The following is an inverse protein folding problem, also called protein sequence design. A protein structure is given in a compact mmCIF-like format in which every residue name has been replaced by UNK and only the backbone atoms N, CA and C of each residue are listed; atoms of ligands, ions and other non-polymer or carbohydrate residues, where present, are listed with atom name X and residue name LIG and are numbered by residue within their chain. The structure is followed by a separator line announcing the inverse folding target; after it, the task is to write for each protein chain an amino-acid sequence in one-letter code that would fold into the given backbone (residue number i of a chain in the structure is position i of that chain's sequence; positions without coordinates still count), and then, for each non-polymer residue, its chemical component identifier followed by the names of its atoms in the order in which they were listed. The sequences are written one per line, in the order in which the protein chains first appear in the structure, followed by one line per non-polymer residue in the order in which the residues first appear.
data_IF_969619907916
#
_entry.id   IF_969619907916
#
_cell.length_a   1.000
_cell.length_b   1.000
_cell.length_c   1.000
_cell.angle_alpha   90.00
_cell.angle_beta   90.00
_cell.angle_gamma   90.00
#
_symmetry.space_group_name_H-M   'P 1'
#
loop_
_entity.id
_entity.type
_entity.pdbx_description
1 polymer ?
#
# COMPACT_ATOMS: atom_id res chain seq x y z
N UNK A 1 -29.71 -17.80 -16.27
CA UNK A 1 -28.76 -17.64 -14.81
C UNK A 1 -27.63 -17.28 -15.19
N UNK A 2 -28.25 -15.57 -15.46
CA UNK A 2 -26.67 -14.74 -15.78
C UNK A 2 -26.23 -14.70 -14.20
N UNK A 3 -24.37 -14.84 -14.26
CA UNK A 3 -23.33 -15.70 -13.69
C UNK A 3 -22.94 -15.19 -12.74
N UNK A 4 -23.09 -15.20 -11.41
CA UNK A 4 -22.94 -14.32 -10.37
C UNK A 4 -21.43 -14.41 -9.98
N UNK A 5 -20.75 -14.97 -10.82
CA UNK A 5 -19.45 -15.11 -11.20
C UNK A 5 -18.60 -13.55 -12.07
N UNK A 6 -19.79 -13.51 -12.94
CA UNK A 6 -20.07 -12.69 -14.64
C UNK A 6 -19.95 -11.05 -13.38
N UNK A 7 -21.04 -11.37 -12.42
CA UNK A 7 -21.53 -10.48 -11.57
C UNK A 7 -20.46 -9.40 -10.67
N UNK A 8 -19.92 -10.94 -10.15
CA UNK A 8 -18.15 -10.60 -8.84
C UNK A 8 -17.27 -9.88 -10.18
N UNK A 9 -17.05 -10.61 -11.01
CA UNK A 9 -16.17 -9.95 -12.00
C UNK A 9 -16.17 -8.17 -12.37
N UNK A 10 -17.39 -8.12 -13.12
CA UNK A 10 -17.89 -6.96 -13.51
C UNK A 10 -17.94 -5.86 -12.12
N UNK A 11 -18.11 -6.30 -10.98
CA UNK A 11 -17.74 -5.52 -10.26
C UNK A 11 -16.24 -5.30 -9.49
N UNK A 12 -15.78 -6.29 -9.84
CA UNK A 12 -14.74 -6.01 -9.38
C UNK A 12 -13.92 -5.03 -10.01
N UNK A 13 -13.97 -5.37 -11.38
CA UNK A 13 -13.46 -4.20 -12.52
C UNK A 13 -13.94 -2.73 -12.16
N UNK A 14 -15.22 -2.75 -12.08
CA UNK A 14 -15.47 -1.35 -11.73
C UNK A 14 -15.08 -0.93 -10.38
N UNK A 15 -15.03 -1.77 -9.14
CA UNK A 15 -14.19 -0.98 -7.74
C UNK A 15 -12.59 -1.17 -8.22
N UNK A 16 -11.78 -1.43 -9.45
CA UNK A 16 -10.47 -1.51 -9.22
C UNK A 16 -10.38 -0.43 -10.22
N UNK A 17 -11.02 0.23 -11.50
CA UNK A 17 -11.25 1.01 -11.83
C UNK A 17 -11.25 2.99 -11.22
N UNK A 18 -12.75 2.15 -10.37
CA UNK A 18 -13.04 3.28 -8.92
C UNK A 18 -11.39 3.80 -8.03
N UNK A 19 -10.87 2.82 -7.95
CA UNK A 19 -9.35 2.91 -7.33
C UNK A 19 -8.42 3.92 -7.72
N UNK A 20 -8.40 2.75 -8.94
CA UNK A 20 -7.29 3.83 -9.94
C UNK A 20 -7.56 5.34 -10.51
N UNK A 21 -8.82 5.38 -10.62
CA UNK A 21 -9.87 6.80 -11.20
C UNK A 21 -9.19 7.41 -9.92
N UNK A 22 -9.42 7.59 -8.20
CA UNK A 22 -9.55 8.15 -7.10
C UNK A 22 -7.91 8.37 -7.05
N UNK A 23 -6.97 7.35 -6.93
CA UNK A 23 -5.52 7.78 -7.00
C UNK A 23 -5.13 8.84 -7.91
N UNK A 24 -5.27 8.54 -9.45
CA UNK A 24 -5.32 9.61 -10.49
C UNK A 24 -5.38 11.22 -10.43
N UNK A 25 -6.69 11.11 -9.53
CA UNK A 25 -7.08 12.43 -8.90
C UNK A 25 -6.61 13.33 -8.11
N UNK A 26 -5.89 11.94 -6.34
CA UNK A 26 -5.48 12.34 -5.73
C UNK A 26 -4.20 13.08 -5.96
N UNK A 27 -3.33 11.91 -7.39
CA UNK A 27 -2.33 12.67 -7.72
C UNK A 27 -2.16 14.23 -8.05
N UNK A 28 -3.27 14.74 -7.96
CA UNK A 28 -3.16 16.27 -9.40
C UNK A 28 -2.29 16.23 -10.30
N UNK A 29 -1.85 14.70 -10.83
CA UNK A 29 -1.40 14.84 -11.53
C UNK A 29 -1.56 14.78 -12.93
N UNK A 30 -1.07 15.34 -14.60
CA UNK A 30 -1.62 15.88 -15.48
C UNK A 30 -1.71 14.38 -15.79
N UNK A 31 -3.52 13.66 -16.44
CA UNK A 31 -3.56 12.44 -17.38
C UNK A 31 -2.63 11.84 -18.02
N UNK A 32 -2.44 13.19 -18.81
CA UNK A 32 -1.26 12.77 -20.52
C UNK A 32 0.11 12.08 -19.90
N UNK A 33 0.44 12.89 -18.68
CA UNK A 33 1.82 12.62 -18.27
C UNK A 33 1.68 11.22 -17.46
N UNK A 34 0.60 10.82 -17.03
CA UNK A 34 0.31 9.65 -16.75
C UNK A 34 0.54 8.46 -17.35
N UNK A 35 -0.36 9.02 -18.16
CA UNK A 35 -0.28 7.73 -19.62
C UNK A 35 1.12 7.79 -20.34
N UNK A 36 2.13 8.78 -20.14
CA UNK A 36 3.17 8.51 -21.18
C UNK A 36 4.13 7.77 -19.91
N UNK A 37 4.18 8.07 -18.56
CA UNK A 37 5.44 7.54 -17.74
C UNK A 37 4.48 5.71 -17.36
N UNK A 38 3.40 5.48 -18.09
CA UNK A 38 2.96 4.30 -17.57
C UNK A 38 3.01 3.41 -18.72
N UNK A 39 3.57 4.08 -19.83
CA UNK A 39 3.39 3.92 -21.42
C UNK A 39 1.76 2.60 -21.73
N UNK A 40 1.16 3.76 -21.40
CA UNK A 40 -0.44 3.84 -21.99
C UNK A 40 -0.83 4.65 -22.99
N UNK A 41 -1.06 4.46 -23.82
CA UNK A 41 -2.36 5.33 -24.61
C UNK A 41 -2.94 5.94 -24.01
N UNK A 42 -3.34 7.76 -23.75
CA UNK A 42 -4.46 8.19 -23.71
C UNK A 42 -5.47 8.12 -24.01
N UNK A 43 -5.92 7.31 -24.49
CA UNK A 43 -7.57 6.35 -24.86
C UNK A 43 -7.30 5.53 -24.11
N UNK A 44 -6.42 4.62 -23.98
CA UNK A 44 -6.54 3.13 -23.64
C UNK A 44 -6.67 3.40 -21.87
N UNK A 45 -5.71 4.54 -21.45
CA UNK A 45 -6.24 5.14 -19.89
C UNK A 45 -7.42 5.65 -20.03
N UNK A 46 -7.73 6.52 -20.20
CA UNK A 46 -9.28 7.34 -20.19
C UNK A 46 -10.13 6.16 -20.18
N UNK A 47 -10.24 4.81 -20.80
CA UNK A 47 -10.75 3.64 -20.89
C UNK A 47 -11.09 2.99 -19.30
N UNK A 48 -9.48 2.94 -19.14
CA UNK A 48 -9.54 2.12 -18.21
C UNK A 48 -9.77 2.71 -16.39
N UNK A 49 -9.70 4.07 -16.52
CA UNK A 49 -10.42 4.83 -15.51
C UNK A 49 -11.71 4.61 -15.27
N UNK A 50 -12.48 4.96 -16.64
CA UNK A 50 -14.04 4.70 -16.89
C UNK A 50 -14.35 3.30 -16.31
N UNK A 51 -13.79 2.48 -16.10
CA UNK A 51 -14.08 0.96 -16.23
C UNK A 51 -14.68 0.26 -17.82
N UNK A 52 -14.68 0.96 -18.58
CA UNK A 52 -14.98 0.59 -20.01
C UNK A 52 -13.63 -0.45 -20.57
N UNK A 53 -12.51 -0.50 -20.10
CA UNK A 53 -11.04 -1.37 -20.50
C UNK A 53 -10.47 -1.78 -19.28
N UNK A 54 -10.26 -3.20 -18.93
CA UNK A 54 -9.70 -4.01 -17.62
C UNK A 54 -8.28 -3.20 -18.27
N UNK A 55 -7.63 -3.14 -17.22
CA UNK A 55 -6.03 -3.00 -17.19
C UNK A 55 -5.55 -3.89 -17.15
N UNK A 56 -4.56 -4.50 -17.34
CA UNK A 56 -3.14 -5.57 -16.63
C UNK A 56 -2.87 -5.32 -15.38
N UNK A 57 -2.95 -6.38 -15.06
CA UNK A 57 -1.77 -6.11 -13.49
C UNK A 57 -0.92 -4.91 -13.57
N UNK A 58 0.00 -4.95 -14.70
CA UNK A 58 1.06 -4.45 -14.60
C UNK A 58 1.13 -2.96 -15.07
N UNK A 59 -0.30 -2.65 -15.69
CA UNK A 59 -0.82 -1.30 -16.05
C UNK A 59 -1.06 -0.76 -14.82
N UNK A 60 -2.25 -1.55 -13.96
CA UNK A 60 -2.86 -0.84 -12.47
C UNK A 60 -1.24 -0.59 -11.44
N UNK A 61 -0.71 -1.36 -11.65
CA UNK A 61 0.42 -0.97 -10.91
C UNK A 61 1.38 0.28 -11.32
N UNK A 62 1.74 0.26 -12.92
CA UNK A 62 2.32 1.49 -13.39
C UNK A 62 1.44 2.78 -13.16
N UNK A 63 -0.03 2.40 -13.32
CA UNK A 63 -1.07 3.85 -13.18
C UNK A 63 -1.04 4.31 -11.53
N UNK A 64 -0.81 3.10 -10.49
CA UNK A 64 -0.62 3.45 -8.97
C UNK A 64 0.30 4.35 -9.03
N UNK A 65 1.73 3.52 -9.25
CA UNK A 65 2.80 4.27 -9.19
C UNK A 65 3.22 5.24 -9.60
N UNK A 66 2.61 5.80 -10.93
CA UNK A 66 2.70 7.33 -11.87
C UNK A 66 2.10 8.06 -10.75
N UNK A 67 0.79 7.84 -10.05
CA UNK A 67 -0.04 8.31 -9.06
C UNK A 67 0.66 9.24 -7.86
N UNK A 68 1.93 8.04 -7.76
CA UNK A 68 2.30 8.88 -6.40
C UNK A 68 1.96 7.65 -5.53
N UNK A 69 1.10 6.37 -5.64
CA UNK A 69 0.76 5.45 -4.91
C UNK A 69 1.78 4.25 -4.47
N UNK A 70 1.58 3.86 -3.18
CA UNK A 70 2.57 2.35 -3.07
C UNK A 70 1.67 1.71 -3.76
N UNK A 71 1.84 0.82 -4.77
CA UNK A 71 1.61 0.36 -5.97
C UNK A 71 1.65 -1.32 -5.20
N UNK A 72 2.11 -1.88 -4.60
CA UNK A 72 2.10 -3.54 -4.29
C UNK A 72 1.20 -2.99 -2.89
N UNK A 73 1.26 -2.17 -2.01
CA UNK A 73 0.39 -2.11 -0.95
C UNK A 73 -1.25 -1.93 -1.50
N UNK A 74 -1.84 -1.21 -2.38
CA UNK A 74 -2.70 -0.36 -2.90
C UNK A 74 -3.31 -2.01 -3.28
N UNK A 75 -2.44 -2.98 -4.06
CA UNK A 75 -2.88 -3.81 -5.20
C UNK A 75 -3.33 -4.75 -4.17
N UNK A 76 -2.60 -5.78 -2.81
CA UNK A 76 -2.80 -6.27 -1.59
C UNK A 76 -4.07 -6.12 -1.23
N UNK A 77 -4.12 -4.36 -0.73
CA UNK A 77 -5.49 -4.00 -0.23
C UNK A 77 -7.03 -4.23 -0.72
N UNK A 78 -6.68 -3.76 -1.98
CA UNK A 78 -8.25 -3.72 -2.67
C UNK A 78 -8.52 -5.29 -2.66
N UNK A 79 -7.23 -6.50 -2.77
CA UNK A 79 -7.73 -7.55 -3.01
C UNK A 79 -8.24 -8.31 -1.56
N UNK A 80 -7.72 -7.96 -0.35
CA UNK A 80 -8.03 -8.35 0.47
C UNK A 80 -8.80 -7.96 1.92
N UNK A 81 -8.61 -6.74 1.53
CA UNK A 81 -9.34 -5.84 2.56
C UNK A 81 -10.79 -5.06 1.95
N UNK A 82 -10.93 -4.91 0.79
CA UNK A 82 -11.74 -4.08 0.06
C UNK A 82 -11.64 -2.73 0.08
N UNK A 83 -12.44 -2.12 -1.14
CA UNK A 83 -12.23 -1.20 -1.32
C UNK A 83 -12.28 0.14 -0.47
N UNK A 84 -12.71 0.25 0.61
CA UNK A 84 -13.02 1.54 1.27
C UNK A 84 -11.63 1.67 2.59
N UNK A 85 -11.04 0.12 2.46
CA UNK A 85 -9.58 0.78 3.53
C UNK A 85 -8.53 0.80 2.65
N UNK A 86 -9.05 0.61 1.28
CA UNK A 86 -7.93 0.84 0.05
C UNK A 86 -8.04 2.40 -0.29
N UNK A 87 -9.06 3.18 -0.21
CA UNK A 87 -9.30 4.69 -0.76
C UNK A 87 -9.04 5.70 0.85
N UNK A 88 -9.11 4.79 1.69
CA UNK A 88 -8.33 5.58 2.69
C UNK A 88 -7.71 5.69 3.17
N UNK A 89 -6.27 4.97 2.86
CA UNK A 89 -5.04 4.62 2.92
C UNK A 89 -4.07 5.43 1.55
N UNK A 90 -4.87 5.82 0.69
CA UNK A 90 -4.70 6.57 -0.75
C UNK A 90 -3.74 7.87 0.00
N UNK A 91 -2.64 8.05 -0.12
CA UNK A 91 -1.52 8.64 0.23
C UNK A 91 -1.43 9.07 1.63
N UNK A 92 -1.46 7.82 2.18
CA UNK A 92 -1.04 8.06 3.55
C UNK A 92 0.87 7.21 3.85
N UNK A 93 1.01 7.74 4.82
CA UNK A 93 2.73 7.14 5.31
C UNK A 93 2.26 5.25 5.59
N UNK A 94 1.18 4.94 6.29
CA UNK A 94 0.54 3.50 6.43
C UNK A 94 1.13 3.18 5.22
N UNK A 95 0.76 3.25 3.90
CA UNK A 95 0.51 3.11 2.62
C UNK A 95 1.93 2.79 2.23
N UNK A 96 2.97 3.73 2.43
CA UNK A 96 4.49 3.35 2.25
C UNK A 96 5.10 2.16 3.26
N UNK A 97 4.78 2.76 4.33
CA UNK A 97 5.35 1.91 5.35
C UNK A 97 4.70 0.15 5.31
N UNK A 98 3.60 0.22 4.67
CA UNK A 98 2.97 -1.26 4.45
C UNK A 98 3.92 -1.73 2.90
N UNK A 99 4.07 -0.80 2.03
CA UNK A 99 4.45 -1.26 0.98
C UNK A 99 6.20 -2.16 1.41
N UNK A 100 6.71 -1.58 1.72
CA UNK A 100 8.18 -1.80 2.34
C UNK A 100 7.70 -2.90 3.26
N UNK A 101 6.66 -3.07 4.08
CA UNK A 101 6.69 -4.19 5.21
C UNK A 101 5.84 -5.66 4.32
N UNK A 102 5.25 -5.46 3.52
CA UNK A 102 4.98 -6.60 2.35
C UNK A 102 6.07 -7.02 1.52
N UNK A 103 7.03 -6.04 1.59
CA UNK A 103 8.25 -6.16 0.32
C UNK A 103 8.96 -7.57 1.46
N UNK A 104 8.92 -7.08 2.78
CA UNK A 104 10.10 -7.94 3.17
C UNK A 104 10.09 -8.70 4.35
N UNK A 105 8.67 -8.56 4.87
CA UNK A 105 7.87 -9.60 5.67
C UNK A 105 8.00 -10.85 5.57
N UNK A 106 8.23 -11.69 4.11
CA UNK A 106 7.79 -12.98 3.54
C UNK A 106 9.21 -13.58 3.90
N UNK A 107 10.17 -12.87 3.67
CA UNK A 107 11.52 -13.15 3.90
C UNK A 107 12.19 -13.20 5.04
N UNK A 108 11.61 -12.33 5.95
CA UNK A 108 11.72 -12.34 7.43
C UNK A 108 10.95 -13.68 8.01
N UNK A 109 9.71 -13.65 7.67
CA UNK A 109 9.41 -14.62 8.13
C UNK A 109 9.92 -16.12 8.35
N UNK A 110 10.28 -16.38 6.73
CA UNK A 110 10.91 -17.74 6.71
C UNK A 110 12.62 -17.55 7.38
N UNK A 111 13.07 -16.33 7.53
CA UNK A 111 14.55 -16.60 8.17
C UNK A 111 13.68 -17.02 9.93
N UNK A 112 12.89 -16.60 10.55
CA UNK A 112 12.86 -16.63 11.86
C UNK A 112 11.90 -17.95 12.33
N UNK A 113 11.19 -18.33 11.13
CA UNK A 113 10.47 -19.56 11.72
C UNK A 113 10.87 -20.57 10.99
N UNK A 114 12.23 -20.64 9.42
CA UNK A 114 12.41 -21.88 9.56
C UNK A 114 12.25 -22.89 9.21
N UNK A 115 12.27 -24.05 9.70
CA UNK A 115 11.27 -25.10 9.52
C UNK A 115 10.00 -25.11 9.84
N UNK A 116 9.35 -24.20 10.79
CA UNK A 116 8.13 -24.04 11.66
C UNK A 116 7.09 -23.49 10.65
N UNK A 117 7.75 -22.73 9.52
CA UNK A 117 6.81 -22.32 8.27
C UNK A 117 6.22 -23.12 7.64
N UNK A 118 6.46 -24.52 7.92
CA UNK A 118 5.70 -25.33 7.41
C UNK A 118 4.33 -25.77 8.39
N UNK A 119 4.33 -25.56 9.53
CA UNK A 119 3.45 -25.70 10.84
C UNK A 119 2.28 -25.07 10.76
N UNK A 120 2.93 -23.68 10.13
CA UNK A 120 1.63 -22.52 10.40
C UNK A 120 0.51 -22.54 9.89
N UNK A 121 -1.20 -22.57 10.69
CA UNK A 121 -1.82 -23.30 10.56
C UNK A 121 -2.91 -22.10 10.08
N UNK A 122 -3.98 -22.03 9.04
CA UNK A 122 -4.65 -21.04 8.67
C UNK A 122 -5.56 -20.14 9.52
N UNK A 123 -6.00 -20.95 10.31
CA UNK A 123 -6.80 -20.54 11.77
C UNK A 123 -6.26 -20.19 12.68
N UNK A 124 -4.82 -19.46 12.55
CA UNK A 124 -4.47 -18.71 13.26
C UNK A 124 -4.29 -17.49 13.15
N UNK A 125 -4.58 -17.45 12.18
CA UNK A 125 -4.10 -15.86 10.85
C UNK A 125 -4.84 -15.05 11.50
N UNK A 126 -6.50 -14.62 11.98
CA UNK A 126 -6.64 -13.59 12.49
C UNK A 126 -5.68 -13.06 14.01
N UNK A 127 -6.05 -14.11 14.79
CA UNK A 127 -4.83 -13.74 16.01
C UNK A 127 -3.59 -13.49 15.88
N UNK A 128 -3.05 -14.15 14.91
CA UNK A 128 -1.81 -13.68 14.75
C UNK A 128 -1.67 -11.85 14.23
N UNK A 129 -2.88 -11.51 13.28
CA UNK A 129 -2.59 -10.30 13.02
C UNK A 129 -3.23 -9.18 14.14
N UNK A 130 -3.85 -9.60 14.75
CA UNK A 130 -3.89 -8.75 15.85
C UNK A 130 -2.39 -8.63 16.50
N UNK A 131 -1.95 -9.83 16.91
CA UNK A 131 -0.94 -9.73 17.46
C UNK A 131 0.31 -8.62 16.77
N UNK A 132 0.28 -9.09 15.65
CA UNK A 132 1.66 -8.12 14.58
C UNK A 132 0.82 -6.89 14.88
N UNK A 133 -0.29 -6.27 15.27
CA UNK A 133 -0.82 -4.77 15.06
C UNK A 133 -0.28 -4.37 16.44
N UNK A 134 -0.91 -4.74 17.42
CA UNK A 134 -0.32 -4.37 18.66
C UNK A 134 1.12 -4.67 18.68
N UNK A 135 2.04 -5.72 18.28
CA UNK A 135 3.82 -5.05 18.67
C UNK A 135 3.82 -4.40 17.35
N UNK A 136 3.74 -3.64 16.38
CA UNK A 136 3.74 -2.70 15.83
C UNK A 136 3.35 -1.56 16.25
N UNK A 137 2.20 -1.56 17.27
CA UNK A 137 2.00 -0.55 17.80
C UNK A 137 2.95 0.12 19.15
N UNK A 138 3.33 -1.00 19.51
CA UNK A 138 4.42 -0.82 20.69
C UNK A 138 5.30 -0.73 20.17
N UNK A 139 5.75 -1.13 18.81
CA UNK A 139 7.30 -0.99 18.47
C UNK A 139 7.43 0.94 17.88
N UNK A 140 6.28 1.15 17.06
CA UNK A 140 6.37 2.48 16.63
C UNK A 140 6.41 3.47 18.10
N UNK A 141 5.74 3.39 19.56
CA UNK A 141 5.58 3.90 20.16
C UNK A 141 7.29 4.13 20.98
N UNK A 142 7.91 2.97 20.81
CA UNK A 142 9.36 3.10 21.38
C UNK A 142 10.37 3.46 20.42
N UNK A 143 10.14 3.62 18.98
CA UNK A 143 11.03 4.14 17.78
C UNK A 143 10.50 6.06 17.98
N UNK A 144 9.88 6.45 18.30
CA UNK A 144 9.40 7.70 18.65
C UNK A 144 10.36 8.11 19.27
N UNK A 145 9.80 7.33 21.10
CA UNK A 145 10.55 7.75 22.08
C UNK A 145 12.02 7.76 22.12
N UNK A 146 12.62 6.97 21.25
CA UNK A 146 14.01 6.91 20.91
C UNK A 146 14.27 8.15 20.04
N UNK A 147 13.76 8.77 19.01
CA UNK A 147 14.00 9.24 18.15
C UNK A 147 14.11 10.80 18.92
N UNK A 148 12.87 10.86 19.84
CA UNK A 148 13.10 12.34 20.46
C UNK A 148 14.34 11.89 21.60
N UNK A 149 15.24 11.38 22.21
CA UNK A 149 16.34 11.16 22.61
C UNK A 149 17.27 12.05 22.11
N UNK A 150 17.30 10.97 20.62
CA UNK A 150 18.63 11.64 19.80
C UNK A 150 18.42 13.21 19.39
N UNK A 151 16.98 13.36 18.96
CA UNK A 151 16.92 14.64 18.37
C UNK A 151 17.57 16.16 19.94
N UNK A 152 16.96 15.60 21.02
CA UNK A 152 17.53 16.32 22.16
C UNK A 152 19.15 16.21 22.72
N UNK A 153 19.70 15.09 22.21
CA UNK A 153 21.21 15.01 22.38
C UNK A 153 22.26 15.70 21.12
N UNK A 154 21.28 16.18 20.04
CA UNK A 154 21.96 17.31 19.22
C UNK A 154 21.65 18.42 19.45
N UNK A 155 20.31 19.51 20.47
CA UNK A 155 20.32 20.32 20.91
C UNK A 155 21.18 21.12 22.22
N UNK A 156 22.21 19.90 22.73
CA UNK A 156 22.96 20.66 23.58
C UNK A 156 24.41 20.72 23.66
N UNK A 157 24.74 21.28 21.90
CA UNK A 157 26.23 21.11 21.53
C UNK A 157 26.45 22.80 21.45
N UNK A 158 25.70 23.70 21.68
CA UNK A 158 26.12 25.13 21.45
C UNK A 158 25.48 25.55 22.39
N UNK A 159 26.48 26.14 23.13
CA UNK A 159 26.02 27.34 24.27
C UNK A 159 27.05 27.14 25.82
N UNK A 160 28.34 27.70 25.40
CA UNK A 160 29.36 27.28 26.22
C UNK A 160 30.94 28.03 26.49
N UNK A 161 30.73 29.60 25.83
CA UNK A 161 31.70 30.29 25.98
C UNK A 161 31.33 31.70 26.22
N UNK A 162 31.40 32.66 27.32
CA UNK A 162 32.92 32.95 27.55
C UNK A 162 32.41 33.67 29.27
N UNK A 163 33.04 33.70 29.98
CA UNK A 163 34.60 34.06 30.19
C UNK A 163 34.60 35.32 30.78
#
# INVERSE_FOLDING_TARGET
MIDMAMLSETQTRGDLARLLHTAVELSGRNRCEIARDTHIHKDALRRTLAGERSPSVGEALRILASAGMAPHAQLLLFLGAGGDLTTRWLQTDIANFFEELIGELPGALERVLGNQVHDVKPRWAKGTAHRVARLLADHIDELERKDAQLGDSHGIGVGGRHG
#
